data_IF_310749359358
#
_entry.id   IF_310749359358
#
_cell.length_a   1.000
_cell.length_b   1.000
_cell.length_c   1.000
_cell.angle_alpha   90.00
_cell.angle_beta   90.00
_cell.angle_gamma   90.00
#
_symmetry.space_group_name_H-M   'P 1'
#
loop_
_entity.id
_entity.type
_entity.pdbx_description
1 polymer ?
#
# COMPACT_ATOMS: atom_id res chain seq x y z
N UNK A 1 -28.82 -23.12 8.44
CA UNK A 1 -28.79 -22.15 6.98
C UNK A 1 -28.06 -21.08 7.94
N UNK A 2 -26.73 -20.87 6.75
CA UNK A 2 -25.44 -20.14 7.24
C UNK A 2 -25.40 -18.91 6.96
N UNK A 3 -24.68 -18.53 7.83
CA UNK A 3 -24.35 -17.15 7.74
C UNK A 3 -23.84 -16.16 6.26
N UNK A 4 -24.50 -15.58 6.15
CA UNK A 4 -23.65 -14.45 5.44
C UNK A 4 -23.14 -13.16 5.70
N UNK A 5 -21.55 -14.21 5.72
CA UNK A 5 -20.26 -13.25 6.07
C UNK A 5 -19.70 -12.78 5.15
N UNK A 6 -20.29 -11.94 4.34
CA UNK A 6 -18.98 -11.05 3.55
C UNK A 6 -18.54 -9.83 3.70
N UNK A 7 -17.30 -9.99 4.48
CA UNK A 7 -16.89 -9.02 4.32
C UNK A 7 -15.39 -8.52 3.43
N UNK A 8 -16.26 -8.84 2.12
CA UNK A 8 -15.83 -9.04 1.27
C UNK A 8 -14.42 -7.57 0.76
N UNK A 9 -13.49 -8.42 1.10
CA UNK A 9 -12.41 -7.62 0.64
C UNK A 9 -11.85 -7.67 -0.54
N UNK A 10 -11.59 -6.35 -1.37
CA UNK A 10 -11.48 -6.52 -3.29
C UNK A 10 -10.62 -7.15 -3.14
N UNK A 11 -10.07 -7.93 -3.95
CA UNK A 11 -8.82 -8.57 -3.98
C UNK A 11 -8.40 -8.03 -4.91
N UNK A 12 -7.11 -7.69 -4.90
CA UNK A 12 -5.43 -7.21 -5.72
C UNK A 12 -5.37 -8.37 -6.63
N UNK A 13 -5.63 -8.08 -7.90
CA UNK A 13 -5.29 -9.23 -8.84
C UNK A 13 -3.82 -8.46 -9.72
N UNK A 14 -3.13 -7.64 -9.82
CA UNK A 14 -1.97 -6.99 -9.99
C UNK A 14 -1.75 -5.65 -9.30
N UNK A 15 -0.66 -5.09 -9.60
CA UNK A 15 0.02 -3.31 -9.53
C UNK A 15 1.14 -3.35 -10.18
N UNK A 16 0.67 -2.16 -10.63
CA UNK A 16 2.03 -1.44 -11.62
C UNK A 16 2.07 0.65 -10.93
N UNK A 17 3.28 0.52 -11.85
CA UNK A 17 3.42 2.40 -11.72
C UNK A 17 3.80 2.69 -12.97
N UNK A 18 3.41 3.83 -13.28
CA UNK A 18 4.11 4.44 -14.38
C UNK A 18 4.67 5.89 -13.81
N UNK A 19 5.64 6.41 -14.35
CA UNK A 19 6.55 7.41 -13.83
C UNK A 19 6.54 8.45 -15.15
N UNK A 20 5.72 9.97 -15.01
CA UNK A 20 5.22 10.31 -15.64
C UNK A 20 6.36 11.86 -15.62
N UNK A 21 6.91 11.99 -14.58
CA UNK A 21 8.23 13.43 -14.45
C UNK A 21 8.66 12.44 -13.00
N UNK A 22 9.96 12.94 -13.48
CA UNK A 22 11.13 12.95 -12.48
C UNK A 22 11.08 14.16 -11.06
N UNK A 23 10.84 14.89 -11.57
CA UNK A 23 11.41 16.34 -10.91
C UNK A 23 10.88 17.32 -11.48
N UNK A 24 9.44 17.86 -11.05
CA UNK A 24 8.64 16.83 -9.64
C UNK A 24 8.42 15.76 -9.93
N UNK A 25 8.56 15.61 -8.95
CA UNK A 25 7.77 13.35 -8.98
C UNK A 25 6.55 13.54 -9.13
N UNK A 26 5.99 12.84 -10.44
CA UNK A 26 4.45 12.79 -10.99
C UNK A 26 4.41 11.42 -11.31
N UNK A 27 3.83 10.35 -11.10
CA UNK A 27 3.28 9.25 -11.53
C UNK A 27 2.21 8.51 -11.12
N UNK A 28 1.58 7.49 -11.63
CA UNK A 28 0.29 6.60 -11.27
C UNK A 28 0.85 5.22 -11.00
N UNK A 29 0.10 5.26 -9.90
CA UNK A 29 -0.24 3.87 -8.93
C UNK A 29 -1.14 3.62 -9.56
N UNK A 30 -1.08 2.20 -10.29
CA UNK A 30 -2.19 1.25 -10.93
C UNK A 30 -2.53 0.33 -9.82
N UNK A 31 -3.87 -0.15 -9.41
CA UNK A 31 -3.96 -1.75 -8.50
C UNK A 31 -5.19 -1.92 -9.40
N UNK A 32 -4.93 -3.23 -9.69
CA UNK A 32 -6.05 -4.23 -10.45
C UNK A 32 -6.88 -5.14 -9.60
N UNK A 33 -8.20 -4.74 -9.18
CA UNK A 33 -8.79 -5.73 -8.20
C UNK A 33 -9.90 -6.41 -9.18
N UNK A 34 -10.33 -7.06 -8.16
CA UNK A 34 -11.42 -7.90 -9.11
C UNK A 34 -12.78 -7.19 -9.46
N UNK A 35 -12.99 -6.10 -8.93
CA UNK A 35 -13.64 -5.41 -9.23
C UNK A 35 -13.98 -3.92 -10.01
N UNK A 36 -12.63 -3.65 -10.13
CA UNK A 36 -12.13 -2.63 -10.83
C UNK A 36 -10.55 -2.20 -11.16
N UNK A 37 -10.54 -1.21 -11.93
CA UNK A 37 -8.71 -0.82 -11.48
C UNK A 37 -8.79 0.68 -10.51
N UNK A 38 -7.97 1.26 -9.64
CA UNK A 38 -7.70 2.10 -8.81
C UNK A 38 -6.85 2.79 -9.58
N UNK A 39 -6.88 4.02 -9.51
CA UNK A 39 -5.68 4.93 -10.07
C UNK A 39 -5.06 5.40 -8.94
N UNK A 40 -3.80 6.02 -8.60
CA UNK A 40 -3.74 7.29 -7.23
C UNK A 40 -2.47 7.83 -8.42
N UNK A 41 -2.88 9.22 -8.05
CA UNK A 41 -1.69 10.27 -8.59
C UNK A 41 -0.82 10.30 -7.54
N UNK A 42 0.31 9.43 -7.94
CA UNK A 42 1.80 9.69 -7.26
C UNK A 42 2.49 11.03 -7.63
N UNK A 43 2.40 11.90 -6.53
CA UNK A 43 2.94 13.05 -6.21
C UNK A 43 3.56 13.54 -4.65
N UNK A 44 4.71 14.02 -4.76
CA UNK A 44 5.54 14.24 -3.90
C UNK A 44 5.28 13.89 -2.15
N UNK A 45 4.37 14.65 -2.40
CA UNK A 45 3.51 14.57 -0.90
C UNK A 45 2.82 13.62 -0.89
N UNK A 46 2.31 12.73 -1.54
CA UNK A 46 1.59 11.49 -1.20
C UNK A 46 2.69 10.53 -1.32
N UNK A 47 3.61 10.40 -1.98
CA UNK A 47 5.11 9.31 -1.91
C UNK A 47 5.41 9.64 -0.25
N UNK A 48 5.44 11.09 0.06
CA UNK A 48 6.09 11.16 1.50
C UNK A 48 4.83 10.64 2.62
N UNK A 49 3.64 10.37 2.41
CA UNK A 49 2.61 10.01 3.52
C UNK A 49 2.75 8.43 2.93
N UNK A 50 2.89 7.87 2.10
CA UNK A 50 2.90 6.48 1.59
C UNK A 50 4.45 6.18 2.49
N UNK A 51 5.50 6.66 2.26
CA UNK A 51 6.85 6.04 3.19
C UNK A 51 6.35 6.41 4.51
N UNK A 52 5.75 6.91 5.09
CA UNK A 52 5.39 7.09 6.74
C UNK A 52 4.35 5.71 6.97
N UNK A 53 3.05 5.41 6.10
CA UNK A 53 2.48 4.21 6.76
C UNK A 53 3.48 2.67 6.32
N UNK A 54 4.38 3.11 5.37
CA UNK A 54 5.11 1.72 4.76
C UNK A 54 5.86 1.63 6.50
N UNK A 55 6.36 2.58 6.99
CA UNK A 55 7.66 2.06 8.29
C UNK A 55 6.88 2.08 9.17
N UNK A 56 5.85 2.72 9.81
CA UNK A 56 4.41 2.22 10.74
C UNK A 56 4.31 0.85 10.54
N UNK A 57 4.14 0.26 9.57
CA UNK A 57 3.28 -0.77 8.94
C UNK A 57 4.73 -1.69 9.33
N UNK A 58 5.88 -1.60 9.05
CA UNK A 58 7.44 -2.58 9.18
C UNK A 58 7.46 -2.59 10.99
N UNK A 59 7.32 -2.11 11.45
CA UNK A 59 7.58 -1.23 12.85
C UNK A 59 6.88 -1.84 13.46
N UNK A 60 5.36 -1.94 13.40
CA UNK A 60 4.25 -2.71 13.89
C UNK A 60 4.80 -4.37 13.63
N UNK A 61 4.54 -5.10 13.14
CA UNK A 61 5.47 -6.40 12.87
C UNK A 61 4.16 -6.92 12.88
N UNK A 62 2.96 -6.53 12.72
CA UNK A 62 1.39 -7.07 12.26
C UNK A 62 1.01 -7.75 11.65
N UNK A 63 1.17 -9.17 11.25
CA UNK A 63 0.17 -10.56 10.22
C UNK A 63 1.68 -11.40 10.15
N UNK A 64 1.21 -12.79 10.00
CA UNK A 64 2.02 -13.51 9.94
C UNK A 64 2.95 -13.83 8.69
N UNK A 65 3.44 -12.90 7.95
CA UNK A 65 4.25 -12.65 7.28
C UNK A 65 5.07 -11.08 7.16
N UNK A 66 4.84 -10.67 8.20
CA UNK A 66 5.13 -9.19 8.03
C UNK A 66 6.48 -9.14 8.65
N UNK A 67 7.65 -8.92 8.19
CA UNK A 67 9.03 -9.13 8.40
C UNK A 67 9.38 -8.60 10.16
N UNK A 68 10.54 -9.49 11.00
CA UNK A 68 10.62 -9.17 12.41
C UNK A 68 11.77 -8.21 12.41
N UNK A 69 11.89 -6.95 11.95
CA UNK A 69 12.38 -5.90 11.79
C UNK A 69 13.16 -5.77 13.73
N UNK A 70 14.05 -6.28 14.30
CA UNK A 70 14.59 -5.72 15.30
C UNK A 70 15.08 -4.32 15.13
N UNK A 71 13.80 -3.46 15.64
CA UNK A 71 13.58 -1.67 15.97
C UNK A 71 14.73 -1.50 16.98
N UNK A 72 15.99 -1.09 17.22
CA UNK A 72 16.81 -0.40 18.00
C UNK A 72 15.75 1.06 18.30
N UNK A 73 14.92 1.16 19.36
CA UNK A 73 14.55 2.11 19.87
C UNK A 73 15.91 2.80 20.82
N UNK A 74 15.56 4.04 20.25
CA UNK A 74 17.32 5.11 21.20
C UNK A 74 15.98 5.43 22.47
N UNK A 75 16.34 4.95 23.49
CA UNK A 75 15.97 5.58 24.86
C UNK A 75 16.22 7.12 24.69
#
# INVERSE_FOLDING_TARGET
>A
MAKIGRTGFNKILGAGYTVLNHDPLVGILTLKTDTGTIELAMIKPVAEALMGELIDFLQEGKGDDAPSFAVERSQ
#
